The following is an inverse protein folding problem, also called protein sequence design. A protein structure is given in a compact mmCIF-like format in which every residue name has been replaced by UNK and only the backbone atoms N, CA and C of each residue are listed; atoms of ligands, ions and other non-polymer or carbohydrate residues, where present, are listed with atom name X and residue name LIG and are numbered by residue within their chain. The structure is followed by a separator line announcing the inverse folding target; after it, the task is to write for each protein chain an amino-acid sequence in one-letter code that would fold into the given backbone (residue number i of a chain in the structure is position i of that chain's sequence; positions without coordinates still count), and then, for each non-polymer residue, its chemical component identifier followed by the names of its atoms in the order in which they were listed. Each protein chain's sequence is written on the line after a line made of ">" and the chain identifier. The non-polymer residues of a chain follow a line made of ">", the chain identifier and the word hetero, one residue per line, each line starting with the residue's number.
data_IF_119515955737
#
_entry.id   IF_119515955737
#
_cell.length_a   1.000
_cell.length_b   1.000
_cell.length_c   1.000
_cell.angle_alpha   90.00
_cell.angle_beta   90.00
_cell.angle_gamma   90.00
#
_symmetry.space_group_name_H-M   'P 1'
#
loop_
_entity.id
_entity.type
_entity.pdbx_description
1 polymer ?
#
# COMPACT_ATOMS: atom_id res chain seq x y z
N UNK A 1 11.01 2.08 16.45
CA UNK A 1 11.53 3.14 17.23
C UNK A 1 13.40 2.47 17.30
N UNK A 2 13.64 1.73 17.67
CA UNK A 2 15.01 1.50 17.95
C UNK A 2 15.31 1.36 16.22
N UNK A 3 14.94 1.26 15.15
CA UNK A 3 15.45 0.91 14.01
C UNK A 3 16.04 2.68 13.31
N UNK A 4 14.92 3.81 13.96
CA UNK A 4 15.26 5.01 13.74
C UNK A 4 16.73 5.76 14.72
N UNK A 5 16.62 5.18 15.87
CA UNK A 5 17.51 5.81 16.34
C UNK A 5 18.85 4.86 15.31
N UNK A 6 18.84 3.58 15.25
CA UNK A 6 19.81 2.95 15.03
C UNK A 6 20.11 4.07 13.73
N UNK A 7 19.47 3.80 12.36
CA UNK A 7 19.37 4.62 11.64
C UNK A 7 20.07 6.30 11.48
N UNK A 8 19.62 7.03 12.11
CA UNK A 8 20.35 8.42 12.15
C UNK A 8 21.71 8.36 12.86
N UNK A 9 21.85 7.40 13.77
CA UNK A 9 23.53 6.81 13.98
C UNK A 9 24.30 6.35 12.87
N UNK A 10 23.81 5.50 11.89
CA UNK A 10 24.76 4.18 11.26
C UNK A 10 24.69 5.55 9.77
N UNK A 11 23.59 6.47 9.43
CA UNK A 11 23.63 7.34 8.70
C UNK A 11 25.31 8.06 8.13
N UNK A 12 25.58 8.57 9.45
CA UNK A 12 26.86 9.17 9.26
C UNK A 12 28.37 8.26 9.00
N UNK A 13 27.93 6.64 9.17
CA UNK A 13 29.14 5.76 8.91
C UNK A 13 28.63 5.16 7.36
N UNK A 14 27.73 5.07 6.82
CA UNK A 14 27.25 4.71 5.71
C UNK A 14 27.37 5.65 4.59
N UNK A 15 27.37 6.99 4.77
CA UNK A 15 27.40 8.11 3.65
C UNK A 15 29.03 8.27 2.99
N UNK A 16 28.65 7.52 2.00
CA UNK A 16 30.12 7.61 1.26
C UNK A 16 30.10 7.20 -0.63
N UNK A 17 31.29 7.11 -1.53
CA UNK A 17 30.60 6.97 -2.54
C UNK A 17 29.86 5.60 -2.96
N UNK A 18 30.21 4.47 -2.01
CA UNK A 18 29.07 3.61 -2.60
C UNK A 18 27.75 3.81 -2.01
N UNK A 19 27.28 4.45 -1.29
CA UNK A 19 25.63 4.86 -0.66
C UNK A 19 25.37 5.48 -1.09
N UNK A 20 25.82 6.53 -2.56
CA UNK A 20 25.26 7.57 -2.79
C UNK A 20 25.07 6.94 -4.76
N UNK A 21 25.76 5.78 -4.85
CA UNK A 21 25.92 4.78 -6.03
C UNK A 21 24.48 4.01 -5.46
N UNK A 22 24.88 3.19 -5.09
CA UNK A 22 23.42 2.32 -4.27
C UNK A 22 22.24 2.83 -4.15
N UNK A 23 21.92 3.71 -3.76
CA UNK A 23 20.82 5.01 -2.85
C UNK A 23 20.65 5.57 -3.67
N UNK A 24 20.60 6.04 -4.59
CA UNK A 24 20.62 7.67 -5.75
C UNK A 24 18.90 7.52 -5.48
N UNK A 25 17.96 6.82 -4.79
CA UNK A 25 16.53 7.18 -4.54
C UNK A 25 16.02 7.34 -2.98
N UNK A 26 17.24 7.49 -2.13
CA UNK A 26 17.10 7.40 -0.81
C UNK A 26 17.38 9.08 -0.30
N UNK A 27 17.23 9.77 0.31
CA UNK A 27 17.66 11.34 0.89
C UNK A 27 18.68 10.92 1.75
N UNK A 28 20.38 10.74 1.36
CA UNK A 28 21.49 10.87 2.24
C UNK A 28 21.62 11.79 3.55
N UNK A 29 20.19 12.58 3.63
CA UNK A 29 20.23 13.61 4.50
C UNK A 29 19.32 13.14 5.77
N UNK A 30 19.91 12.81 6.76
CA UNK A 30 19.13 12.52 8.57
C UNK A 30 18.52 13.59 9.05
N UNK A 31 18.47 15.05 7.92
CA UNK A 31 17.75 15.98 8.68
C UNK A 31 16.05 15.95 8.72
N UNK A 32 15.73 15.39 8.11
CA UNK A 32 14.22 15.08 8.36
C UNK A 32 14.34 13.99 9.34
N UNK A 33 15.10 13.40 9.66
CA UNK A 33 15.01 12.00 10.44
C UNK A 33 15.10 13.25 11.93
N UNK A 34 16.01 14.29 12.05
CA UNK A 34 16.27 15.03 13.54
C UNK A 34 15.16 15.92 13.66
N UNK A 35 14.72 16.13 12.50
CA UNK A 35 13.18 17.19 12.93
C UNK A 35 12.40 16.31 13.06
N UNK A 36 11.99 15.08 12.29
CA UNK A 36 10.11 14.55 12.34
C UNK A 36 10.56 13.47 12.81
N UNK A 37 11.40 12.95 13.81
CA UNK A 37 11.17 11.31 14.12
C UNK A 37 10.10 10.88 15.01
N UNK A 38 9.42 12.14 15.79
CA UNK A 38 8.23 11.77 16.14
C UNK A 38 7.05 11.69 15.36
N UNK A 39 6.50 11.40 14.14
CA UNK A 39 5.94 11.13 13.22
C UNK A 39 5.81 9.69 12.74
N UNK A 40 6.97 9.44 12.55
CA UNK A 40 7.18 7.93 12.74
C UNK A 40 6.58 7.22 13.87
N UNK A 41 6.88 8.01 15.39
CA UNK A 41 6.44 7.42 16.23
C UNK A 41 5.45 7.23 16.89
N UNK A 42 4.11 8.54 16.04
CA UNK A 42 3.10 7.93 16.43
C UNK A 42 2.42 7.26 14.76
N UNK A 43 3.14 7.23 13.85
CA UNK A 43 2.46 6.55 13.04
C UNK A 43 1.81 6.61 11.84
N UNK A 44 2.25 8.32 11.83
CA UNK A 44 1.53 9.16 10.90
C UNK A 44 2.36 9.96 9.79
N UNK A 45 3.38 9.22 9.54
CA UNK A 45 4.57 9.67 8.74
C UNK A 45 4.19 9.66 7.35
N UNK A 46 2.68 8.75 7.10
CA UNK A 46 2.52 8.75 5.99
C UNK A 46 1.53 9.63 5.67
N UNK A 47 0.63 10.23 6.01
CA UNK A 47 -0.44 11.68 6.16
C UNK A 47 0.96 12.58 4.99
N UNK A 48 2.16 13.03 5.63
CA UNK A 48 3.08 14.26 5.20
C UNK A 48 4.08 14.12 3.91
N UNK A 49 4.65 14.69 3.14
CA UNK A 49 5.17 14.99 1.93
C UNK A 49 6.24 13.83 2.45
N UNK A 50 6.29 13.16 0.70
CA UNK A 50 7.37 12.22 0.74
C UNK A 50 8.71 12.96 0.52
N UNK A 51 9.20 13.80 -0.07
CA UNK A 51 10.33 14.74 0.53
C UNK A 51 10.63 14.88 1.90
N UNK A 52 9.57 14.87 3.02
CA UNK A 52 10.30 15.24 4.53
C UNK A 52 10.27 13.60 5.19
N UNK A 53 10.49 12.46 4.58
CA UNK A 53 10.03 11.35 5.02
C UNK A 53 12.16 10.64 5.67
N UNK A 54 12.02 10.26 7.04
CA UNK A 54 12.85 10.23 7.70
C UNK A 54 13.70 8.46 6.93
N UNK A 55 12.81 7.68 7.04
CA UNK A 55 13.31 6.53 6.56
C UNK A 55 12.00 5.81 5.40
N UNK A 56 12.33 5.95 4.55
CA UNK A 56 10.81 5.52 3.36
C UNK A 56 9.86 4.13 3.65
N UNK A 57 10.78 3.14 3.95
CA UNK A 57 9.67 2.00 4.24
C UNK A 57 8.75 1.73 5.64
N UNK A 58 9.18 2.95 6.74
CA UNK A 58 8.13 3.03 7.76
C UNK A 58 6.75 3.22 7.53
N UNK A 59 6.56 3.56 5.92
CA UNK A 59 5.12 4.15 5.47
C UNK A 59 4.23 2.71 6.11
N UNK A 60 5.01 1.94 5.23
CA UNK A 60 4.14 0.54 5.49
C UNK A 60 3.85 0.14 7.17
N UNK A 61 4.23 0.44 8.11
CA UNK A 61 4.20 0.39 9.14
C UNK A 61 2.95 1.21 9.97
N UNK A 62 3.22 2.46 9.33
CA UNK A 62 2.19 3.38 10.04
C UNK A 62 0.95 3.42 9.54
N UNK A 63 0.60 2.68 7.99
CA UNK A 63 -0.55 2.45 7.45
C UNK A 63 -1.08 0.69 7.75
N UNK A 64 -0.29 0.10 8.34
CA UNK A 64 -0.69 -1.24 9.11
C UNK A 64 -1.41 -0.86 10.51
N UNK A 65 -1.12 0.13 10.86
CA UNK A 65 -0.67 0.39 12.79
C UNK A 65 -2.51 1.17 12.61
N UNK A 66 -2.62 2.07 11.34
CA UNK A 66 -3.65 3.04 11.37
C UNK A 66 -4.96 2.15 11.00
N UNK A 67 -4.60 0.93 10.11
CA UNK A 67 -5.67 0.18 9.45
C UNK A 67 -6.08 -0.75 10.64
N UNK A 68 -5.36 -0.96 11.90
CA UNK A 68 -5.40 -2.03 13.14
C UNK A 68 -6.35 -0.94 13.90
N UNK A 69 -5.71 0.61 14.19
CA UNK A 69 -7.19 1.08 15.43
C UNK A 69 -8.85 1.21 14.43
N UNK A 70 -8.49 1.18 13.29
CA UNK A 70 -10.23 1.46 12.22
C UNK A 70 -10.57 -0.13 12.67
N UNK A 71 -10.03 -1.23 12.44
CA UNK A 71 -10.46 -2.39 12.47
C UNK A 71 -11.56 -3.29 13.87
N UNK A 72 -11.59 -2.52 14.66
CA UNK A 72 -13.01 -2.45 15.67
C UNK A 72 -14.10 -2.14 15.14
N UNK A 73 -14.50 -0.83 14.31
CA UNK A 73 -15.56 -0.51 13.86
C UNK A 73 -15.75 -2.05 12.40
N UNK A 74 -14.90 -2.39 11.71
CA UNK A 74 -15.79 -3.69 11.27
C UNK A 74 -15.93 -4.17 11.98
N UNK A 75 -15.53 -5.22 12.60
CA UNK A 75 -15.53 -6.27 13.80
C UNK A 75 -16.67 -6.17 14.63
N UNK A 76 -17.08 -4.52 15.31
CA UNK A 76 -18.61 -4.55 15.83
C UNK A 76 -19.65 -4.78 14.91
N UNK A 77 -19.80 -3.74 13.83
CA UNK A 77 -20.38 -4.13 12.63
C UNK A 77 -20.81 -5.30 12.53
N UNK A 78 -20.06 -6.62 11.97
CA UNK A 78 -19.56 -7.61 11.76
C UNK A 78 -20.39 -8.83 13.12
N UNK A 79 -20.25 -7.98 14.19
CA UNK A 79 -20.66 -8.58 15.68
C UNK A 79 -21.78 -8.23 15.53
N UNK A 80 -22.68 -7.23 15.19
CA UNK A 80 -23.44 -6.79 15.56
C UNK A 80 -24.82 -7.22 14.34
N UNK A 81 -24.43 -6.90 13.15
CA UNK A 81 -24.98 -7.68 11.90
C UNK A 81 -24.41 -7.73 10.83
N UNK A 82 -23.84 -9.28 10.53
CA UNK A 82 -22.90 -9.70 9.73
C UNK A 82 -23.32 -9.02 8.02
N UNK A 83 -24.50 -8.73 7.92
CA UNK A 83 -25.09 -8.11 6.68
C UNK A 83 -24.48 -7.06 6.42
N UNK A 84 -24.54 -6.08 7.38
CA UNK A 84 -24.25 -4.85 7.75
C UNK A 84 -22.71 -4.80 7.26
N UNK A 85 -22.44 -5.62 8.22
CA UNK A 85 -20.76 -5.36 8.28
C UNK A 85 -20.01 -5.75 6.50
N UNK A 86 -20.45 -6.88 6.45
CA UNK A 86 -19.91 -7.33 4.91
C UNK A 86 -20.39 -5.99 4.12
N UNK A 87 -21.68 -5.49 4.08
CA UNK A 87 -21.60 -4.38 3.05
C UNK A 87 -20.84 -3.12 3.40
N UNK A 88 -20.68 -2.94 4.80
CA UNK A 88 -19.34 -1.63 4.86
C UNK A 88 -18.21 -1.58 4.19
N UNK A 89 -17.98 -3.50 5.09
CA UNK A 89 -16.17 -3.89 3.89
C UNK A 89 -16.58 -3.82 2.48
N UNK A 90 -17.58 -4.37 1.64
CA UNK A 90 -17.72 -3.95 0.33
C UNK A 90 -17.86 -2.78 0.09
N UNK A 91 -18.59 -1.94 0.65
CA UNK A 91 -18.54 -0.50 0.28
C UNK A 91 -17.60 0.15 0.39
N UNK A 92 -16.73 0.14 1.62
CA UNK A 92 -14.46 0.38 1.35
C UNK A 92 -13.71 0.25 0.54
N UNK A 93 -14.29 -1.07 0.23
CA UNK A 93 -13.28 -1.89 -1.15
C UNK A 93 -13.80 -1.02 -2.57
N UNK A 94 -14.77 -0.82 -3.16
CA UNK A 94 -15.34 -0.21 -3.53
C UNK A 94 -14.99 1.03 -3.73
N UNK A 95 -14.96 1.59 -2.40
CA UNK A 95 -14.33 3.31 -2.21
C UNK A 95 -12.98 3.41 -2.75
N UNK A 96 -12.23 2.28 -2.17
CA UNK A 96 -10.64 2.15 -2.27
C UNK A 96 -10.25 2.09 -3.78
N UNK A 97 -10.60 1.18 -4.70
CA UNK A 97 -10.82 1.26 -5.87
C UNK A 97 -11.32 2.65 -6.47
N UNK A 98 -12.66 3.26 -6.26
CA UNK A 98 -12.81 4.68 -6.96
C UNK A 98 -11.32 5.74 -6.64
N UNK A 99 -11.55 5.47 -5.52
CA UNK A 99 -10.69 7.01 -5.08
C UNK A 99 -9.12 6.22 -6.03
N UNK A 100 -8.65 5.59 -5.56
CA UNK A 100 -6.98 4.67 -6.77
C UNK A 100 -7.40 5.36 -8.57
N UNK A 101 -8.91 4.64 -9.07
CA UNK A 101 -8.39 5.08 -10.51
C UNK A 101 -9.20 6.49 -10.84
N UNK A 102 -10.17 7.39 -9.57
CA UNK A 102 -10.19 9.08 -9.55
C UNK A 102 -8.53 9.76 -9.70
N UNK A 103 -8.10 9.78 -8.77
CA UNK A 103 -6.75 9.93 -8.56
C UNK A 103 -5.35 9.70 -9.17
N UNK A 104 -5.47 8.51 -10.07
CA UNK A 104 -4.47 7.70 -11.18
C UNK A 104 -5.46 8.52 -12.74
N UNK A 105 -6.50 8.66 -12.58
CA UNK A 105 -6.97 9.48 -14.44
C UNK A 105 -6.40 10.92 -13.87
N UNK A 106 -6.88 11.70 -12.87
CA UNK A 106 -6.90 13.02 -12.42
C UNK A 106 -5.51 13.54 -12.84
N UNK A 107 -4.44 13.19 -11.75
CA UNK A 107 -2.81 13.27 -11.85
C UNK A 107 -2.33 12.92 -13.01
N UNK A 108 -2.88 11.62 -14.06
CA UNK A 108 -1.88 10.83 -15.14
C UNK A 108 -0.88 9.76 -14.27
N UNK A 109 -1.11 9.58 -13.32
CA UNK A 109 -0.06 8.51 -12.32
C UNK A 109 0.23 7.47 -13.54
N UNK A 110 1.60 7.06 -12.93
CA UNK A 110 2.23 6.02 -13.86
C UNK A 110 1.34 4.44 -13.14
N UNK A 111 1.16 3.98 -14.02
CA UNK A 111 0.76 2.51 -14.29
C UNK A 111 1.05 1.35 -13.01
N UNK A 112 2.36 1.58 -13.04
CA UNK A 112 3.54 1.23 -11.71
C UNK A 112 5.09 1.72 -12.16
N UNK A 113 5.22 1.78 -11.13
CA UNK A 113 7.12 2.55 -10.47
C UNK A 113 8.08 1.94 -10.98
N UNK A 114 7.85 1.06 -12.07
CA UNK A 114 9.20 0.84 -12.94
C UNK A 114 8.56 0.77 -14.28
N UNK A 115 10.11 1.47 -15.16
CA UNK A 115 9.79 1.82 -16.63
C UNK A 115 10.76 2.52 -17.06
N UNK A 116 10.88 3.08 -18.67
CA UNK A 116 12.45 3.26 -18.86
C UNK A 116 12.26 5.02 -18.49
N UNK A 117 10.50 5.57 -18.18
CA UNK A 117 10.75 7.10 -18.68
C UNK A 117 10.07 7.61 -17.15
N UNK A 118 10.30 7.04 -16.33
CA UNK A 118 9.48 7.41 -14.75
C UNK A 118 10.06 9.10 -14.87
N UNK A 119 9.67 9.65 -14.28
CA UNK A 119 9.88 11.26 -13.74
C UNK A 119 10.02 11.36 -12.59
N UNK A 120 11.06 11.23 -11.62
CA UNK A 120 11.09 11.18 -10.63
C UNK A 120 10.19 11.98 -9.93
N UNK A 121 9.79 13.34 -10.10
CA UNK A 121 9.16 13.73 -9.42
C UNK A 121 7.11 14.00 -9.43
N UNK A 122 7.53 12.96 -10.49
CA UNK A 122 6.27 12.33 -10.77
C UNK A 122 5.84 11.36 -9.81
N UNK A 123 7.06 10.52 -10.21
CA UNK A 123 6.80 9.44 -8.79
C UNK A 123 6.97 9.98 -7.72
N UNK A 124 7.27 11.08 -7.01
CA UNK A 124 7.09 11.55 -5.82
C UNK A 124 5.94 11.61 -5.55
N UNK A 125 5.10 12.47 -6.31
CA UNK A 125 3.85 12.65 -6.25
C UNK A 125 2.75 11.88 -6.23
N UNK A 126 2.94 10.34 -6.66
CA UNK A 126 2.31 9.08 -6.90
C UNK A 126 2.44 8.69 -5.11
N UNK A 127 3.70 8.56 -5.03
CA UNK A 127 3.54 8.40 -3.85
C UNK A 127 3.29 8.89 -2.16
N UNK A 128 3.06 10.34 -2.52
CA UNK A 128 2.91 11.29 -1.76
C UNK A 128 1.34 11.28 -1.18
N UNK A 129 0.49 11.26 -2.77
CA UNK A 129 -0.99 11.66 -2.50
C UNK A 129 -1.83 10.42 -2.82
N UNK A 130 -1.05 9.31 -3.63
CA UNK A 130 -2.06 8.04 -3.41
C UNK A 130 -0.94 6.67 -2.93
N UNK A 131 0.24 6.39 -2.67
CA UNK A 131 0.71 5.05 -2.51
C UNK A 131 1.30 4.34 -1.16
N UNK A 132 1.12 5.33 -0.29
CA UNK A 132 1.07 5.40 1.12
C UNK A 132 0.18 5.65 1.91
N UNK A 133 -1.35 6.20 1.45
CA UNK A 133 -2.46 6.42 1.98
C UNK A 133 -3.13 4.93 2.36
N UNK A 134 -3.72 5.37 3.84
CA UNK A 134 -4.02 3.86 4.07
C UNK A 134 -5.27 3.49 3.47
N UNK A 135 -6.40 4.57 2.95
CA UNK A 135 -7.66 4.38 2.31
C UNK A 135 -7.05 3.51 0.92
N UNK A 136 -6.38 4.13 0.35
CA UNK A 136 -5.75 3.26 -1.03
C UNK A 136 -5.18 1.93 -0.68
N UNK A 137 -4.91 1.27 0.21
CA UNK A 137 -4.40 0.22 0.67
C UNK A 137 -5.54 -0.91 1.69
N UNK A 138 -6.31 -0.19 1.78
CA UNK A 138 -7.24 -0.95 3.06
C UNK A 138 -8.08 -2.08 2.81
N UNK A 139 -8.07 -2.67 1.02
CA UNK A 139 -8.91 -3.51 0.39
C UNK A 139 -8.35 -5.07 1.09
N UNK A 140 -6.78 -5.66 0.77
CA UNK A 140 -6.30 -6.67 1.24
C UNK A 140 -6.57 -6.82 2.83
N UNK A 141 -6.40 -5.58 3.63
CA UNK A 141 -6.82 -5.72 4.83
C UNK A 141 -8.32 -5.93 5.44
N UNK A 142 -9.54 -5.11 4.72
CA UNK A 142 -10.60 -5.84 4.65
C UNK A 142 -10.84 -6.87 4.02
N UNK A 143 -10.11 -7.39 3.18
CA UNK A 143 -10.61 -8.88 3.06
C UNK A 143 -10.15 -9.79 4.03
N UNK A 144 -9.29 -9.75 4.91
CA UNK A 144 -8.68 -10.28 5.88
C UNK A 144 -9.43 -10.43 6.89
N UNK A 145 -9.72 -9.29 6.95
CA UNK A 145 -10.99 -9.69 8.34
C UNK A 145 -11.98 -10.27 7.69
N UNK A 146 -12.73 -10.14 6.72
CA UNK A 146 -13.64 -11.18 6.14
C UNK A 146 -13.27 -12.68 6.47
N UNK A 147 -12.45 -12.91 5.99
CA UNK A 147 -11.68 -13.91 5.88
C UNK A 147 -11.56 -14.24 7.36
N UNK A 148 -11.14 -13.57 8.48
CA UNK A 148 -11.03 -13.99 9.70
C UNK A 148 -12.44 -14.23 10.50
N UNK A 149 -13.60 -13.66 10.05
CA UNK A 149 -14.41 -13.57 10.53
C UNK A 149 -15.41 -15.05 10.41
N UNK A 150 -14.70 -15.85 8.72
CA UNK A 150 -15.49 -16.95 8.24
C UNK A 150 -14.89 -18.02 9.23
N UNK A 151 -13.46 -17.77 9.15
CA UNK A 151 -12.69 -18.81 9.88
C UNK A 151 -13.36 -19.01 11.87
N UNK A 152 -13.41 -17.47 12.04
CA UNK A 152 -13.72 -17.48 13.73
C UNK A 152 -15.28 -17.82 14.16
N UNK A 153 -16.10 -18.47 13.12
CA UNK A 153 -17.27 -19.26 13.35
C UNK A 153 -17.18 -20.49 12.81
N UNK A 154 -15.92 -21.33 12.59
CA UNK A 154 -16.01 -22.33 12.36
C UNK A 154 -16.63 -23.06 11.62
N UNK A 155 -17.27 -22.78 10.92
CA UNK A 155 -18.02 -23.32 9.59
C UNK A 155 -17.30 -23.44 8.28
N UNK A 156 -17.19 -25.14 8.29
CA UNK A 156 -15.87 -25.09 7.01
C UNK A 156 -16.85 -25.33 5.95
N UNK A 157 -16.61 -24.23 4.89
CA UNK A 157 -17.25 -24.41 3.70
C UNK A 157 -17.06 -25.62 2.95
N UNK A 158 -18.63 -26.16 2.48
CA UNK A 158 -18.08 -27.51 1.36
C UNK A 158 -18.23 -26.88 0.38
N UNK A 159 -16.89 -26.78 -0.20
CA UNK A 159 -17.29 -26.44 -1.76
C UNK A 159 -17.03 -27.13 -2.84
N UNK A 160 -17.97 -27.10 -3.53
CA UNK A 160 -17.86 -28.13 -4.91
C UNK A 160 -16.47 -28.26 -5.66
N UNK A 161 -15.78 -29.39 -5.70
CA UNK A 161 -14.34 -29.62 -6.51
C UNK A 161 -14.37 -28.46 -8.02
N UNK A 162 -15.20 -28.36 -8.79
CA UNK A 162 -15.75 -27.66 -9.72
C UNK A 162 -15.59 -26.17 -9.24
N UNK A 163 -16.58 -25.97 -8.51
CA UNK A 163 -16.57 -24.47 -7.76
C UNK A 163 -14.71 -23.94 -7.73
N UNK A 164 -14.02 -25.08 -7.01
CA UNK A 164 -12.82 -24.56 -6.36
C UNK A 164 -11.92 -24.63 -7.76
N UNK A 165 -12.15 -25.28 -8.71
CA UNK A 165 -11.18 -25.70 -9.82
C UNK A 165 -11.26 -24.13 -11.12
N UNK A 166 -12.71 -23.47 -10.95
CA UNK A 166 -13.36 -22.52 -11.70
C UNK A 166 -12.69 -21.50 -10.44
N UNK A 167 -12.31 -21.40 -9.30
CA UNK A 167 -11.69 -20.13 -8.57
C UNK A 167 -10.41 -20.06 -8.55
N UNK A 168 -10.05 -21.08 -8.89
CA UNK A 168 -7.99 -21.20 -9.54
C UNK A 168 -7.95 -20.70 -10.54
N UNK A 169 -8.68 -21.14 -11.11
CA UNK A 169 -8.54 -20.29 -12.65
C UNK A 169 -8.76 -19.27 -12.75
N UNK A 170 -9.95 -18.45 -12.33
CA UNK A 170 -10.12 -16.94 -12.34
C UNK A 170 -8.53 -16.50 -11.44
N UNK A 171 -8.27 -17.09 -10.49
CA UNK A 171 -7.15 -16.20 -9.39
C UNK A 171 -5.86 -16.25 -10.51
N UNK A 172 -5.50 -17.38 -11.10
CA UNK A 172 -4.36 -17.64 -11.84
C UNK A 172 -4.39 -16.60 -13.29
N UNK A 173 -6.15 -16.54 -13.81
CA UNK A 173 -5.70 -15.14 -15.06
C UNK A 173 -6.21 -14.00 -14.09
N UNK A 174 -6.37 -13.43 -13.56
CA UNK A 174 -5.93 -12.38 -12.97
C UNK A 174 -5.15 -12.14 -12.46
N UNK A 175 -3.84 -12.98 -11.84
CA UNK A 175 -2.65 -12.77 -11.74
C UNK A 175 -1.52 -12.51 -12.75
N UNK A 176 -2.03 -13.22 -13.58
CA UNK A 176 -1.47 -13.23 -15.13
C UNK A 176 -1.44 -11.79 -15.78
N UNK A 177 -3.37 -11.67 -16.00
CA UNK A 177 -3.41 -9.87 -16.20
C UNK A 177 -2.69 -8.83 -15.14
N UNK A 178 -2.75 -8.77 -14.01
CA UNK A 178 -1.56 -8.10 -13.40
C UNK A 178 -0.32 -8.06 -13.70
N UNK A 179 0.17 -9.35 -13.89
CA UNK A 179 1.67 -8.87 -14.28
C UNK A 179 1.75 -8.32 -15.89
N UNK A 180 1.23 -9.16 -17.00
CA UNK A 180 1.26 -8.86 -18.34
C UNK A 180 0.37 -7.66 -18.42
N UNK A 181 -0.44 -7.02 -17.86
CA UNK A 181 -0.83 -5.74 -18.63
C UNK A 181 -0.67 -5.10 -18.47
N UNK A 182 0.21 -4.32 -17.74
CA UNK A 182 1.43 -3.24 -17.89
C UNK A 182 2.84 -3.40 -19.04
N UNK A 183 2.81 -4.63 -19.52
CA UNK A 183 3.77 -5.10 -20.32
C UNK A 183 4.52 -4.12 -21.50
N UNK A 184 3.24 -3.49 -22.11
CA UNK A 184 3.24 -2.14 -23.16
C UNK A 184 3.67 -1.09 -22.62
N UNK A 185 3.40 -0.58 -21.72
CA UNK A 185 3.58 0.41 -21.00
C UNK A 185 4.79 0.37 -20.23
N UNK A 186 5.32 -0.97 -19.81
CA UNK A 186 7.06 -0.70 -19.34
C UNK A 186 8.12 -0.65 -20.38
N UNK A 187 7.43 -1.14 -21.96
CA UNK A 187 8.14 -1.24 -22.92
C UNK A 187 8.14 0.66 -23.77
N UNK A 188 7.80 1.36 -22.63
CA UNK A 188 7.80 2.76 -22.99
C UNK A 188 6.48 2.78 -24.53
N UNK A 189 5.45 2.39 -24.39
CA UNK A 189 4.05 2.46 -25.40
C UNK A 189 3.66 4.16 -24.56
N UNK A 190 3.05 5.22 -25.07
CA UNK A 190 2.62 6.21 -25.04
C UNK A 190 1.21 5.91 -24.85
N UNK A 191 0.46 4.92 -25.60
CA UNK A 191 -1.21 4.44 -25.37
C UNK A 191 -1.26 3.67 -24.40
N UNK A 192 -1.35 4.12 -22.84
CA UNK A 192 -1.80 3.21 -21.90
C UNK A 192 -2.55 3.82 -21.17
N UNK A 193 -3.38 4.56 -21.98
CA UNK A 193 -5.20 5.01 -21.57
C UNK A 193 -5.78 4.59 -22.65
#
# INVERSE_FOLDING_TARGET
>A
MVFIGFYVIFDEFINGPWSISAFEFMPQDSTPCKKYWWRNLLYINNFFSQLDVCYGITWYLSVDTQLYFVAPVFLITLFISPIAGFALIVACIVGSIAFVYAVTIQNSFPAMMMGAALDMNVLMDFFTDYYVKPWARCPPYLIGIAVGYFLAMKKKPKLNKVIVVCLWIVAAAVALASLYGPHRYIKGAADWR
#
